data_IF_767190665152
#
_entry.id   IF_767190665152
#
_cell.length_a   1.000
_cell.length_b   1.000
_cell.length_c   1.000
_cell.angle_alpha   90.00
_cell.angle_beta   90.00
_cell.angle_gamma   90.00
#
_symmetry.space_group_name_H-M   'P 1'
#
loop_
_entity.id
_entity.type
_entity.pdbx_description
1 polymer ?
#
# COMPACT_ATOMS: atom_id res chain seq x y z
N UNK A 1 20.07 14.03 11.61
CA UNK A 1 20.24 12.64 10.74
C UNK A 1 19.39 11.86 10.30
N UNK A 2 19.05 11.47 9.37
CA UNK A 2 17.83 10.63 8.83
C UNK A 2 18.21 9.28 9.34
N UNK A 3 17.00 8.56 10.22
CA UNK A 3 16.91 7.44 10.90
C UNK A 3 16.46 6.62 9.87
N UNK A 4 17.38 5.35 9.58
CA UNK A 4 16.73 4.42 8.57
C UNK A 4 16.52 3.00 8.82
N UNK A 5 15.19 2.27 9.18
CA UNK A 5 15.03 1.14 9.67
C UNK A 5 14.53 0.34 8.60
N UNK A 6 15.53 -1.20 8.80
CA UNK A 6 15.18 -2.39 7.39
C UNK A 6 13.88 -3.70 8.69
N UNK A 7 12.62 -3.77 7.92
CA UNK A 7 12.41 -4.66 8.58
C UNK A 7 11.32 -5.97 7.80
N UNK A 8 11.66 -7.24 7.81
CA UNK A 8 11.36 -8.21 7.15
C UNK A 8 9.99 -8.46 7.13
N UNK A 9 8.97 -8.52 6.31
CA UNK A 9 7.92 -8.59 6.45
C UNK A 9 7.22 -9.76 5.52
N UNK A 10 5.43 -10.50 6.32
CA UNK A 10 4.69 -11.17 5.31
C UNK A 10 3.64 -10.56 5.20
N UNK A 11 2.81 -10.09 4.28
CA UNK A 11 1.55 -9.50 4.14
C UNK A 11 0.82 -10.57 3.36
N UNK A 12 -0.35 -11.01 4.63
CA UNK A 12 -1.39 -12.11 3.65
C UNK A 12 -2.54 -11.43 2.95
N UNK A 13 -3.13 -9.92 3.48
CA UNK A 13 -3.78 -9.55 2.84
C UNK A 13 -3.24 -8.34 2.12
N UNK A 14 -4.22 -7.51 1.22
CA UNK A 14 -4.02 -5.95 0.55
C UNK A 14 -3.70 -5.36 1.57
N UNK A 15 -3.13 -4.28 1.87
CA UNK A 15 -2.77 -3.14 2.40
C UNK A 15 -2.80 -1.63 1.70
N UNK A 16 -2.99 -0.78 2.85
CA UNK A 16 -3.19 0.76 2.32
C UNK A 16 -2.32 1.15 3.17
N UNK A 17 -0.66 1.58 2.54
CA UNK A 17 0.31 2.82 3.23
C UNK A 17 -0.32 3.78 2.98
N UNK A 18 -0.16 4.78 4.00
CA UNK A 18 0.09 6.03 3.37
C UNK A 18 1.22 6.76 4.44
N UNK A 19 2.52 6.97 3.39
CA UNK A 19 3.61 7.66 3.87
C UNK A 19 3.67 8.95 4.19
N UNK A 20 2.92 9.37 5.48
CA UNK A 20 3.23 10.48 6.13
C UNK A 20 4.22 11.26 6.13
N UNK A 21 5.01 11.25 6.86
CA UNK A 21 6.47 11.98 6.95
C UNK A 21 7.72 10.75 7.07
N UNK A 22 7.92 9.98 6.43
CA UNK A 22 8.88 9.16 5.81
C UNK A 22 8.70 8.88 4.10
N UNK A 23 9.91 8.07 3.84
CA UNK A 23 9.97 7.16 2.50
C UNK A 23 9.76 6.03 2.94
N UNK A 24 8.87 5.01 2.46
CA UNK A 24 8.84 3.62 2.63
C UNK A 24 9.34 2.94 1.05
N UNK A 25 10.37 2.18 1.20
CA UNK A 25 10.33 1.39 0.09
C UNK A 25 10.38 0.03 0.17
N UNK A 26 9.64 -0.74 -0.47
CA UNK A 26 9.14 -2.10 -0.44
C UNK A 26 9.84 -3.03 -1.20
N UNK A 27 10.45 -4.21 -0.91
CA UNK A 27 11.77 -4.55 -1.77
C UNK A 27 10.60 -6.58 -2.07
N UNK A 28 9.84 -6.33 -2.79
CA UNK A 28 9.63 -7.66 -2.57
C UNK A 28 10.53 -9.19 -3.29
N UNK A 29 10.80 -10.11 -2.56
CA UNK A 29 11.71 -11.16 -2.60
C UNK A 29 11.23 -11.73 -3.95
N UNK A 30 9.87 -12.01 -4.09
CA UNK A 30 9.25 -12.83 -5.90
C UNK A 30 9.61 -11.56 -7.24
N UNK A 31 9.49 -10.50 -7.06
CA UNK A 31 9.58 -9.08 -8.01
C UNK A 31 11.23 -8.53 -7.77
N UNK A 32 11.46 -8.24 -8.86
CA UNK A 32 12.16 -7.77 -8.80
C UNK A 32 12.41 -6.24 -9.20
N UNK A 33 11.35 -6.03 -8.98
CA UNK A 33 10.67 -4.23 -8.68
C UNK A 33 10.81 -4.08 -7.32
N UNK A 34 11.30 -2.87 -7.40
CA UNK A 34 11.11 -1.95 -5.57
C UNK A 34 9.93 -0.97 -5.84
N UNK A 35 9.11 -1.36 -4.84
CA UNK A 35 7.89 -0.04 -4.33
C UNK A 35 8.22 0.90 -4.03
N UNK A 36 8.41 2.04 -4.27
CA UNK A 36 8.80 3.14 -3.41
C UNK A 36 8.21 4.48 -3.13
N UNK A 37 7.20 4.49 -2.15
CA UNK A 37 6.18 5.72 -1.64
C UNK A 37 6.70 6.85 -1.26
N UNK A 38 6.68 7.51 -1.54
CA UNK A 38 6.99 9.18 -1.33
C UNK A 38 6.51 9.59 -0.24
N UNK A 39 6.96 11.31 0.31
CA UNK A 39 6.40 11.48 1.62
C UNK A 39 4.73 12.12 1.11
N UNK A 40 3.82 11.83 1.98
CA UNK A 40 2.67 12.52 1.44
C UNK A 40 1.54 11.30 0.69
N UNK A 41 2.41 10.28 0.16
CA UNK A 41 1.62 9.64 -0.70
C UNK A 41 0.79 8.30 -0.44
N UNK A 42 0.06 8.12 -0.89
CA UNK A 42 -0.80 6.39 -1.04
C UNK A 42 -0.50 5.63 -1.53
N UNK A 43 -0.10 4.18 -1.57
CA UNK A 43 0.24 3.08 -2.09
C UNK A 43 -0.92 1.82 -1.77
N UNK A 44 -1.31 1.35 -2.54
CA UNK A 44 -1.62 0.02 -2.10
C UNK A 44 -1.01 -1.16 -2.86
N UNK A 45 -0.61 -2.16 -1.41
CA UNK A 45 0.06 -3.14 -1.19
C UNK A 45 -0.44 -4.31 -1.69
N UNK A 46 0.32 -5.25 -2.28
CA UNK A 46 -0.76 -6.47 -2.93
C UNK A 46 -1.20 -7.46 -1.83
N UNK A 47 -1.38 -8.38 -1.53
CA UNK A 47 -1.62 -9.70 -0.47
C UNK A 47 -0.63 -10.12 -1.13
N UNK A 48 -0.15 -11.40 0.25
CA UNK A 48 0.59 -12.89 0.00
C UNK A 48 2.23 -12.51 -0.80
N UNK A 49 2.63 -11.32 0.09
CA UNK A 49 4.10 -10.73 -0.25
C UNK A 49 5.05 -10.77 0.40
N UNK A 50 6.15 -11.83 0.46
CA UNK A 50 7.31 -11.63 1.74
C UNK A 50 8.19 -10.57 0.93
N UNK A 51 9.08 -9.53 1.80
CA UNK A 51 9.27 -8.23 1.82
C UNK A 51 10.09 -7.96 2.28
N UNK A 52 11.39 -6.66 2.16
CA UNK A 52 11.78 -6.15 2.92
C UNK A 52 11.52 -4.58 2.69
N UNK A 53 10.62 -4.40 4.19
CA UNK A 53 10.34 -2.92 3.75
C UNK A 53 11.52 -1.81 4.88
N UNK A 54 12.18 -1.07 3.95
CA UNK A 54 13.01 -0.31 4.40
C UNK A 54 12.34 1.12 4.81
N UNK A 55 12.51 2.34 6.07
CA UNK A 55 11.41 2.97 6.08
C UNK A 55 12.81 4.12 6.55
N UNK A 56 12.77 5.00 5.94
CA UNK A 56 13.96 6.45 5.89
C UNK A 56 12.64 7.07 6.82
N UNK A 57 12.97 7.99 8.05
CA UNK A 57 12.20 8.53 8.53
C UNK A 57 12.78 10.26 8.74
N UNK A 58 11.87 10.94 7.78
CA UNK A 58 11.89 12.74 8.05
C UNK A 58 11.76 13.17 9.79
N UNK A 59 11.03 12.78 9.93
CA UNK A 59 10.23 13.00 11.79
C UNK A 59 9.41 11.36 12.58
N UNK A 60 10.19 11.45 13.33
CA UNK A 60 9.70 10.82 14.61
C UNK A 60 8.25 11.00 14.74
N UNK A 61 7.45 11.80 14.60
CA UNK A 61 6.17 11.89 15.10
C UNK A 61 5.09 11.20 13.49
N UNK A 62 4.20 10.32 13.92
CA UNK A 62 3.12 9.95 13.18
C UNK A 62 3.71 9.33 11.64
N UNK A 63 5.01 9.11 11.46
CA UNK A 63 5.98 8.36 10.05
C UNK A 63 4.99 8.08 9.04
N UNK A 64 3.70 7.24 9.09
CA UNK A 64 3.08 6.30 8.17
C UNK A 64 1.90 5.68 8.98
N UNK A 65 0.72 5.76 8.00
CA UNK A 65 -0.18 4.59 8.72
C UNK A 65 -0.55 3.56 7.61
N UNK A 66 -0.91 2.69 8.28
CA UNK A 66 -1.24 0.75 7.61
C UNK A 66 -2.59 0.72 7.87
N UNK A 67 -3.46 0.27 6.91
CA UNK A 67 -5.09 -0.21 7.02
C UNK A 67 -5.09 -1.18 5.89
N UNK A 68 -5.36 -2.47 6.59
CA UNK A 68 -5.48 -3.94 6.20
C UNK A 68 -6.60 -4.12 5.52
N UNK A 69 -6.66 -4.31 4.58
CA UNK A 69 -8.22 -4.61 3.86
C UNK A 69 -8.34 -6.21 4.11
N UNK A 70 -9.44 -6.37 4.72
CA UNK A 70 -10.05 -7.31 4.80
C UNK A 70 -10.77 -7.83 3.57
N UNK A 71 -11.02 -9.37 3.22
CA UNK A 71 -11.54 -10.06 1.67
C UNK A 71 -12.58 -9.56 1.66
N UNK A 72 -13.71 -9.50 2.89
CA UNK A 72 -15.01 -8.63 2.74
C UNK A 72 -15.27 -7.37 2.14
N UNK A 73 -14.17 -6.28 2.85
CA UNK A 73 -14.15 -5.02 2.50
C UNK A 73 -13.49 -4.99 0.77
N UNK A 74 -12.41 -5.49 0.49
CA UNK A 74 -12.01 -5.86 -0.63
C UNK A 74 -13.27 -6.09 -1.63
N UNK A 75 -13.84 -7.09 -1.61
CA UNK A 75 -14.95 -7.26 -2.20
C UNK A 75 -15.99 -6.31 -2.24
N UNK A 76 -16.48 -5.27 -1.99
CA UNK A 76 -17.24 -4.14 -1.79
C UNK A 76 -16.35 -3.09 -2.57
N UNK A 77 -15.73 -2.45 -2.15
CA UNK A 77 -14.37 -2.00 -3.23
C UNK A 77 -14.04 -2.27 -4.72
N UNK A 78 -14.17 -3.54 -5.01
CA UNK A 78 -15.03 -4.18 -6.11
C UNK A 78 -15.51 -3.74 -6.89
N UNK A 79 -16.63 -3.99 -5.93
CA UNK A 79 -18.16 -3.85 -6.49
C UNK A 79 -18.49 -2.66 -6.70
N UNK A 80 -17.53 -1.30 -6.43
CA UNK A 80 -17.83 -0.32 -6.59
C UNK A 80 -17.51 0.17 -7.99
N UNK A 81 -16.17 -0.44 -8.71
CA UNK A 81 -16.01 -0.29 -9.39
C UNK A 81 -16.15 -1.18 -10.93
N UNK A 82 -16.36 -2.02 -10.40
CA UNK A 82 -17.58 -2.68 -11.74
C UNK A 82 -18.95 -1.87 -11.65
N UNK A 83 -19.72 -1.47 -10.72
CA UNK A 83 -20.63 -0.68 -10.59
C UNK A 83 -20.47 0.46 -11.51
N UNK A 84 -19.75 1.05 -11.63
CA UNK A 84 -18.70 2.27 -12.20
C UNK A 84 -19.30 2.00 -14.15
N UNK A 85 -18.92 0.90 -14.05
CA UNK A 85 -18.63 0.45 -15.41
C UNK A 85 -20.16 -0.10 -15.99
N UNK A 86 -21.23 0.34 -14.86
CA UNK A 86 -22.43 -0.97 -15.57
C UNK A 86 -23.73 0.71 -16.03
N UNK A 87 -22.72 1.91 -15.76
CA UNK A 87 -23.67 3.27 -15.85
C UNK A 87 -23.12 3.77 -17.40
N UNK A 88 -22.60 3.29 -18.38
CA UNK A 88 -22.07 3.78 -19.51
C UNK A 88 -23.09 3.10 -20.40
N UNK A 89 -23.89 1.91 -20.57
CA UNK A 89 -24.33 1.41 -21.34
C UNK A 89 -25.91 1.66 -21.54
N UNK A 90 -26.43 2.41 -21.29
CA UNK A 90 -27.44 3.28 -21.21
C UNK A 90 -27.86 4.27 -22.23
N UNK A 91 -27.38 3.68 -23.40
CA UNK A 91 -27.07 5.24 -24.42
C UNK A 91 -29.54 4.98 -24.95
N UNK A 92 -29.23 6.40 -25.52
CA UNK A 92 -31.36 6.12 -25.56
C UNK A 92 -31.34 5.46 -26.87
#
# INVERSE_FOLDING_TARGET
MLKKNAIKIKLYRYAILHSKNCIVTIKNKSKPEEIKITRGNIALIEKNIEAVVEIEYMDDIESFDIITLPDELLSRVLCLFEASNCSESLSP
#
